data_IF_700538476385
#
_entry.id   IF_700538476385
#
_cell.length_a   1.000
_cell.length_b   1.000
_cell.length_c   1.000
_cell.angle_alpha   90.00
_cell.angle_beta   90.00
_cell.angle_gamma   90.00
#
_symmetry.space_group_name_H-M   'P 1'
#
loop_
_entity.id
_entity.type
_entity.pdbx_description
1 polymer ?
#
# COMPACT_ATOMS: atom_id res chain seq x y z
N UNK A 1 23.66 -7.59 57.69
CA UNK A 1 24.04 -6.22 58.23
C UNK A 1 23.39 -5.99 59.11
N UNK A 2 24.33 -5.51 60.09
CA UNK A 2 23.47 -5.43 61.76
C UNK A 2 22.51 -4.68 61.65
N UNK A 3 22.17 -4.74 63.00
CA UNK A 3 22.06 -4.45 64.36
C UNK A 3 20.90 -4.51 65.65
N UNK A 4 21.87 -5.63 66.49
CA UNK A 4 21.53 -5.21 68.42
C UNK A 4 19.93 -4.82 68.69
N UNK A 5 19.71 -5.15 69.93
CA UNK A 5 17.90 -4.80 70.62
C UNK A 5 18.15 -3.73 71.44
N UNK A 6 17.73 -2.97 72.69
CA UNK A 6 17.21 -4.20 73.20
C UNK A 6 16.17 -4.21 74.05
N UNK A 7 15.55 -5.06 75.11
CA UNK A 7 15.02 -4.95 76.56
C UNK A 7 15.00 -4.30 77.35
N UNK A 8 14.40 -3.16 77.86
CA UNK A 8 14.11 -3.77 79.52
C UNK A 8 12.87 -3.18 79.71
N UNK A 9 11.53 -3.55 80.44
CA UNK A 9 11.25 -3.75 81.90
C UNK A 9 10.08 -2.84 82.39
N UNK A 10 9.65 -2.89 83.23
CA UNK A 10 8.93 -2.24 84.44
C UNK A 10 7.65 -1.89 84.74
N UNK A 11 6.70 -2.49 84.67
CA UNK A 11 6.16 -2.48 86.31
C UNK A 11 5.09 -1.05 86.13
N UNK A 12 3.48 -1.41 85.90
CA UNK A 12 2.57 -0.63 86.79
C UNK A 12 1.62 0.56 87.26
N UNK A 13 1.05 1.11 86.69
CA UNK A 13 -0.35 1.71 87.59
C UNK A 13 -0.95 1.54 86.58
N UNK A 14 -2.30 1.40 87.10
CA UNK A 14 -3.77 1.12 86.97
C UNK A 14 -4.48 2.65 86.64
N UNK A 15 -5.29 2.77 85.58
CA UNK A 15 -6.25 2.89 85.25
C UNK A 15 -7.34 3.34 84.21
N UNK A 16 -8.11 2.57 83.94
CA UNK A 16 -9.11 3.02 83.25
C UNK A 16 -9.01 2.87 81.37
N UNK A 17 -9.12 1.72 80.84
CA UNK A 17 -9.96 1.45 79.72
C UNK A 17 -9.90 0.20 79.34
N UNK A 18 -10.64 -0.90 80.12
CA UNK A 18 -10.93 -2.51 80.18
C UNK A 18 -11.76 -2.68 78.77
N UNK A 19 -12.06 -1.76 77.90
CA UNK A 19 -12.80 -1.77 77.07
C UNK A 19 -11.86 -2.29 75.62
N UNK A 20 -10.88 -2.06 75.58
CA UNK A 20 -9.82 -2.44 74.50
C UNK A 20 -9.34 -4.15 74.05
N UNK A 21 -9.23 -4.85 75.55
CA UNK A 21 -8.04 -5.96 75.51
C UNK A 21 -8.69 -7.45 75.12
N UNK A 22 -10.20 -7.71 76.03
CA UNK A 22 -10.68 -8.91 75.80
C UNK A 22 -10.75 -9.47 74.25
N UNK A 23 -11.24 -8.20 73.33
CA UNK A 23 -11.09 -8.17 71.73
C UNK A 23 -9.92 -8.34 71.13
N UNK A 24 -9.01 -8.36 72.43
CA UNK A 24 -7.27 -8.58 71.52
C UNK A 24 -6.68 -9.84 71.17
N UNK A 25 -7.13 -10.32 72.71
CA UNK A 25 -6.55 -12.05 72.76
C UNK A 25 -6.98 -13.15 71.92
N UNK A 26 -8.50 -13.11 71.97
CA UNK A 26 -8.91 -14.00 70.58
C UNK A 26 -8.74 -13.92 69.37
N UNK A 27 -8.51 -12.82 68.61
CA UNK A 27 -7.83 -12.01 67.57
C UNK A 27 -6.46 -12.35 67.62
N UNK A 28 -5.73 -12.35 68.55
CA UNK A 28 -4.52 -13.19 68.11
C UNK A 28 -4.23 -15.07 68.00
N UNK A 29 -5.22 -15.27 68.52
CA UNK A 29 -5.01 -17.06 68.45
C UNK A 29 -5.70 -17.18 67.33
N UNK A 30 -6.90 -17.04 66.59
CA UNK A 30 -7.23 -16.48 65.35
C UNK A 30 -6.16 -16.07 64.09
N UNK A 31 -5.64 -14.98 64.39
CA UNK A 31 -3.91 -14.64 63.88
C UNK A 31 -3.19 -15.62 63.49
N UNK A 32 -2.70 -16.78 64.78
CA UNK A 32 -1.53 -17.33 64.65
C UNK A 32 -2.06 -18.66 63.72
N UNK A 33 -3.46 -18.90 63.93
CA UNK A 33 -3.88 -20.10 63.01
C UNK A 33 -4.05 -19.45 61.48
N UNK A 34 -3.98 -18.36 61.33
CA UNK A 34 -4.56 -18.04 59.90
C UNK A 34 -2.99 -17.59 59.41
N UNK A 35 -2.11 -17.37 60.17
CA UNK A 35 -0.42 -17.17 59.88
C UNK A 35 -0.18 -18.69 59.50
N UNK A 36 -0.49 -19.82 60.53
CA UNK A 36 -0.31 -21.17 59.96
C UNK A 36 -0.95 -21.89 58.73
N UNK A 37 -1.81 -21.26 58.64
CA UNK A 37 -2.66 -22.13 57.12
C UNK A 37 -2.54 -21.37 56.10
N UNK A 38 -1.70 -20.07 56.21
CA UNK A 38 -0.88 -19.30 55.14
C UNK A 38 0.62 -19.57 54.93
N UNK A 39 0.95 -20.05 55.74
CA UNK A 39 2.33 -21.22 55.82
C UNK A 39 2.16 -22.21 55.11
N UNK A 40 1.40 -22.96 55.49
CA UNK A 40 0.98 -24.38 55.31
C UNK A 40 0.61 -24.10 53.57
N UNK A 41 -0.25 -23.15 53.32
CA UNK A 41 -0.43 -23.03 51.79
C UNK A 41 0.70 -22.54 51.01
N UNK A 42 1.89 -21.76 51.52
CA UNK A 42 2.98 -21.40 50.84
C UNK A 42 3.73 -22.40 50.34
N UNK A 43 3.71 -23.56 51.56
CA UNK A 43 4.75 -24.79 51.57
C UNK A 43 4.49 -25.36 50.28
N UNK A 44 2.44 -25.68 50.39
CA UNK A 44 2.03 -26.53 48.90
C UNK A 44 2.46 -26.09 47.88
N UNK A 45 2.43 -24.68 47.86
CA UNK A 45 2.67 -23.72 46.49
C UNK A 45 4.22 -23.82 45.84
N UNK A 46 4.77 -24.10 47.15
CA UNK A 46 6.59 -24.47 46.72
C UNK A 46 6.65 -25.84 46.14
N UNK A 47 6.33 -26.97 46.87
CA UNK A 47 6.13 -28.34 46.18
C UNK A 47 5.46 -28.34 45.13
N UNK A 48 3.85 -28.02 44.73
CA UNK A 48 3.31 -27.51 43.36
C UNK A 48 4.48 -27.51 42.05
N UNK A 49 5.25 -26.34 42.59
CA UNK A 49 6.47 -25.40 41.89
C UNK A 49 7.38 -26.53 41.46
N UNK A 50 7.80 -27.12 42.76
CA UNK A 50 9.01 -27.89 42.16
C UNK A 50 8.60 -29.05 41.85
N UNK A 51 7.38 -29.71 41.81
CA UNK A 51 6.59 -31.08 41.28
C UNK A 51 7.00 -30.46 39.82
N UNK A 52 6.41 -29.60 39.31
CA UNK A 52 5.71 -28.87 37.66
C UNK A 52 7.42 -28.88 37.34
N UNK A 53 7.94 -27.83 37.63
CA UNK A 53 9.05 -27.89 37.05
C UNK A 53 9.89 -29.07 37.19
N UNK A 54 10.15 -29.71 37.65
CA UNK A 54 10.25 -31.51 37.89
C UNK A 54 9.92 -32.06 36.36
N UNK A 55 8.39 -32.20 36.39
CA UNK A 55 7.71 -32.48 35.64
C UNK A 55 7.78 -32.12 33.72
N UNK A 56 8.02 -30.60 33.95
CA UNK A 56 8.79 -29.80 32.65
C UNK A 56 9.73 -30.19 32.52
N UNK A 57 10.88 -30.98 33.11
CA UNK A 57 12.14 -31.42 32.98
C UNK A 57 12.06 -32.33 32.73
N UNK A 58 11.11 -33.11 33.46
CA UNK A 58 11.05 -34.91 32.48
C UNK A 58 10.94 -34.87 31.29
N UNK A 59 9.38 -33.92 30.81
CA UNK A 59 8.91 -34.02 29.53
C UNK A 59 10.53 -33.56 28.11
N UNK A 60 10.59 -32.17 28.81
CA UNK A 60 12.03 -32.19 27.81
C UNK A 60 12.83 -33.22 27.59
N UNK A 61 13.40 -33.80 29.14
CA UNK A 61 14.17 -34.95 28.40
C UNK A 61 13.73 -36.13 27.81
N UNK A 62 12.25 -36.60 28.45
CA UNK A 62 11.29 -37.21 26.82
C UNK A 62 12.02 -37.01 25.40
N UNK A 63 11.72 -35.91 25.38
CA UNK A 63 11.44 -35.52 23.76
C UNK A 63 13.01 -35.47 23.41
N UNK A 64 13.75 -35.07 24.13
CA UNK A 64 15.16 -35.41 23.78
C UNK A 64 15.57 -36.74 23.12
N UNK A 65 14.90 -37.55 23.75
CA UNK A 65 15.06 -39.11 23.93
C UNK A 65 14.47 -39.90 22.94
N UNK A 66 13.05 -38.91 22.44
CA UNK A 66 12.21 -39.46 21.37
C UNK A 66 12.87 -38.83 19.94
N UNK A 67 13.32 -37.49 19.83
CA UNK A 67 14.35 -37.41 18.75
C UNK A 67 15.22 -38.21 18.40
N UNK A 68 16.26 -38.84 19.49
CA UNK A 68 17.43 -39.67 19.25
C UNK A 68 16.88 -40.38 18.87
N UNK A 69 15.81 -41.51 19.19
CA UNK A 69 15.25 -42.45 18.47
C UNK A 69 14.53 -42.15 17.22
N UNK A 70 13.95 -41.05 17.11
CA UNK A 70 13.59 -40.77 15.56
C UNK A 70 15.27 -41.17 14.60
N UNK A 71 16.40 -40.15 15.07
CA UNK A 71 17.59 -40.08 14.41
C UNK A 71 17.75 -41.08 14.11
N UNK A 72 18.04 -41.94 15.32
CA UNK A 72 18.68 -43.40 15.00
C UNK A 72 17.75 -43.94 14.05
N UNK A 73 16.82 -44.27 13.98
CA UNK A 73 15.99 -44.79 12.41
C UNK A 73 15.80 -44.19 11.57
N UNK A 74 16.34 -43.34 11.40
CA UNK A 74 16.37 -42.31 9.58
C UNK A 74 17.84 -43.19 9.59
N UNK A 75 18.59 -43.08 10.41
CA UNK A 75 20.13 -43.77 10.06
C UNK A 75 19.77 -45.24 9.66
N UNK A 76 19.52 -45.75 10.33
CA UNK A 76 18.99 -47.30 10.30
C UNK A 76 18.47 -47.25 8.42
N UNK A 77 17.20 -46.98 8.30
CA UNK A 77 16.75 -46.65 7.21
C UNK A 77 17.66 -46.42 6.14
N UNK A 78 18.84 -45.15 6.00
CA UNK A 78 19.26 -45.19 4.90
C UNK A 78 20.79 -45.87 4.79
N UNK A 79 20.99 -46.30 6.16
CA UNK A 79 22.09 -47.71 6.20
C UNK A 79 21.18 -48.69 5.08
N UNK A 80 19.87 -49.35 5.63
CA UNK A 80 19.70 -50.17 4.59
C UNK A 80 19.31 -50.16 2.87
N UNK A 81 18.92 -48.54 3.48
CA UNK A 81 18.76 -48.02 1.56
C UNK A 81 20.33 -48.08 0.82
N UNK A 82 21.30 -47.78 1.72
CA UNK A 82 22.33 -47.68 1.21
C UNK A 82 23.44 -49.48 0.52
N UNK A 83 23.00 -50.19 1.32
CA UNK A 83 22.69 -51.51 1.18
C UNK A 83 22.12 -52.41 0.04
N UNK A 84 21.10 -51.94 -0.15
CA UNK A 84 19.88 -52.31 -1.23
C UNK A 84 20.41 -52.17 -2.69
N UNK A 85 21.06 -50.61 -2.35
CA UNK A 85 22.01 -50.03 -3.85
C UNK A 85 22.74 -50.85 -4.20
N UNK A 86 23.87 -51.19 -3.23
CA UNK A 86 25.34 -51.74 -3.35
C UNK A 86 24.99 -53.24 -3.74
N UNK A 87 23.43 -54.08 -3.16
CA UNK A 87 23.43 -55.44 -3.88
C UNK A 87 22.94 -55.40 -5.27
N UNK A 88 22.17 -54.59 -5.69
CA UNK A 88 21.81 -54.48 -6.76
C UNK A 88 23.10 -54.00 -8.22
N UNK A 89 24.13 -53.17 -7.53
CA UNK A 89 25.06 -52.69 -8.32
C UNK A 89 26.11 -54.12 -8.73
N UNK A 90 26.22 -54.58 -7.33
CA UNK A 90 26.87 -56.03 -7.00
C UNK A 90 26.93 -56.55 -8.34
N UNK A 91 26.07 -57.16 -9.09
CA UNK A 91 25.95 -58.61 -10.24
C UNK A 91 26.34 -57.33 -11.68
N UNK A 92 26.28 -56.17 -11.78
CA UNK A 92 26.64 -55.19 -12.69
C UNK A 92 28.20 -54.86 -12.83
N UNK A 93 28.39 -54.83 -11.81
CA UNK A 93 30.11 -54.99 -11.65
C UNK A 93 30.84 -56.11 -11.75
N UNK A 94 30.10 -57.21 -11.37
CA UNK A 94 30.27 -58.89 -11.79
C UNK A 94 30.50 -58.80 -13.70
N UNK A 95 29.23 -58.16 -14.56
CA UNK A 95 29.07 -58.70 -15.45
C UNK A 95 29.91 -58.00 -16.35
N UNK A 96 30.69 -56.36 -15.83
CA UNK A 96 31.91 -55.90 -16.58
C UNK A 96 32.96 -56.49 -16.21
N UNK A 97 33.16 -57.03 -15.13
CA UNK A 97 34.34 -57.96 -14.46
C UNK A 97 34.75 -58.99 -15.81
N UNK A 98 33.68 -59.51 -16.01
CA UNK A 98 33.48 -60.40 -16.99
C UNK A 98 33.84 -60.30 -18.73
N UNK A 99 33.35 -58.85 -18.95
CA UNK A 99 33.56 -58.13 -20.35
C UNK A 99 34.50 -58.08 -20.32
N UNK A 100 35.26 -57.31 -19.39
CA UNK A 100 36.87 -56.94 -19.30
C UNK A 100 38.07 -58.20 -19.34
N UNK A 101 37.02 -59.51 -18.94
CA UNK A 101 38.14 -60.86 -18.65
C UNK A 101 38.50 -61.08 -20.30
N UNK A 102 37.00 -61.36 -20.83
CA UNK A 102 36.92 -61.61 -21.94
C UNK A 102 37.93 -61.23 -22.96
N UNK A 103 37.80 -59.25 -23.06
CA UNK A 103 38.26 -58.11 -23.79
C UNK A 103 39.99 -58.47 -23.60
N UNK A 104 40.17 -58.84 -22.50
CA UNK A 104 41.65 -59.28 -22.51
C UNK A 104 42.10 -60.49 -22.76
N UNK A 105 41.38 -61.90 -22.87
CA UNK A 105 42.22 -62.71 -24.04
C UNK A 105 41.91 -62.19 -25.43
N UNK A 106 40.80 -61.45 -25.71
CA UNK A 106 41.00 -61.30 -27.19
C UNK A 106 42.04 -60.52 -27.33
N UNK A 107 42.29 -59.27 -26.46
CA UNK A 107 43.48 -58.24 -26.89
C UNK A 107 44.60 -59.10 -27.08
N UNK A 108 45.00 -60.16 -26.26
CA UNK A 108 46.03 -61.23 -26.06
C UNK A 108 46.41 -61.59 -27.43
N UNK A 109 44.92 -62.72 -28.37
CA UNK A 109 44.85 -63.15 -29.08
C UNK A 109 45.25 -63.17 -30.45
N UNK A 110 44.92 -61.36 -30.29
CA UNK A 110 44.79 -60.65 -31.40
C UNK A 110 46.59 -60.04 -31.60
N UNK A 111 47.21 -59.95 -30.33
CA UNK A 111 48.39 -59.34 -30.56
C UNK A 111 49.50 -60.74 -30.74
N UNK A 112 49.08 -61.58 -30.00
CA UNK A 112 49.63 -63.02 -30.84
C UNK A 112 49.64 -63.36 -32.19
N UNK A 113 48.78 -63.30 -32.82
CA UNK A 113 48.43 -63.38 -34.54
C UNK A 113 49.48 -62.06 -34.74
N UNK A 114 49.17 -60.67 -34.13
CA UNK A 114 50.50 -59.91 -34.75
C UNK A 114 51.97 -60.35 -34.74
N UNK A 115 52.06 -60.71 -33.97
CA UNK A 115 53.38 -61.70 -33.29
C UNK A 115 53.86 -62.52 -34.87
N UNK A 116 52.67 -63.41 -34.95
CA UNK A 116 52.99 -64.37 -35.75
C UNK A 116 53.11 -64.00 -37.38
N UNK A 117 52.24 -63.32 -37.65
CA UNK A 117 51.48 -62.34 -39.67
C UNK A 117 53.55 -61.58 -39.33
N UNK A 118 53.66 -61.04 -38.33
CA UNK A 118 54.78 -60.21 -38.25
C UNK A 118 56.07 -61.12 -38.38
N UNK A 119 56.58 -62.08 -37.78
CA UNK A 119 57.34 -63.19 -38.44
C UNK A 119 57.33 -63.91 -39.24
N UNK A 120 56.07 -63.86 -39.92
CA UNK A 120 55.49 -64.05 -41.67
C UNK A 120 56.24 -62.88 -42.46
N UNK A 121 56.00 -61.69 -42.39
CA UNK A 121 56.55 -60.66 -42.88
C UNK A 121 57.99 -60.22 -42.71
N UNK A 122 58.35 -60.73 -41.86
CA UNK A 122 60.13 -60.44 -41.48
C UNK A 122 60.95 -61.32 -42.28
N UNK A 123 60.58 -62.65 -42.29
CA UNK A 123 60.49 -63.75 -43.07
C UNK A 123 60.96 -63.47 -44.95
N UNK A 124 62.05 -63.12 -45.24
CA UNK A 124 62.56 -62.78 -46.22
C UNK A 124 62.23 -63.73 -47.57
N UNK A 125 62.61 -64.89 -47.53
CA UNK A 125 62.14 -66.52 -48.13
C UNK A 125 60.89 -66.51 -48.73
N UNK A 126 60.03 -65.10 -48.47
CA UNK A 126 58.21 -66.03 -49.05
C UNK A 126 58.22 -65.39 -50.14
N UNK A 127 58.00 -66.29 -50.75
CA UNK A 127 57.80 -65.78 -52.53
C UNK A 127 56.96 -64.88 -52.64
N UNK A 128 55.66 -64.74 -52.54
CA UNK A 128 54.64 -63.43 -52.09
C UNK A 128 54.97 -62.33 -51.62
N UNK A 129 56.10 -62.13 -50.85
CA UNK A 129 57.01 -60.45 -50.93
C UNK A 129 57.74 -59.66 -51.76
N UNK A 130 58.04 -60.58 -52.78
CA UNK A 130 59.09 -59.77 -53.57
C UNK A 130 57.93 -59.67 -54.34
N UNK A 131 57.90 -58.69 -54.76
CA UNK A 131 57.04 -57.29 -56.09
C UNK A 131 58.43 -56.87 -56.82
N UNK A 132 58.81 -57.44 -57.77
CA UNK A 132 59.47 -56.90 -58.48
C UNK A 132 58.70 -55.57 -59.52
N UNK A 133 59.05 -54.42 -59.25
CA UNK A 133 58.51 -53.06 -59.36
C UNK A 133 58.62 -52.92 -61.19
N UNK A 134 57.73 -52.66 -61.73
CA UNK A 134 57.26 -52.26 -63.06
C UNK A 134 58.15 -50.84 -62.61
N UNK A 135 59.51 -50.44 -63.30
CA UNK A 135 59.95 -49.14 -63.30
C UNK A 135 61.40 -49.38 -64.05
N UNK A 136 61.73 -47.65 -65.03
CA UNK A 136 62.89 -48.02 -64.89
C UNK A 136 63.22 -47.14 -63.50
N UNK A 137 64.72 -47.22 -62.56
CA UNK A 137 65.18 -46.55 -61.81
C UNK A 137 65.42 -44.91 -62.66
N UNK A 138 65.14 -43.98 -62.08
CA UNK A 138 65.42 -42.71 -63.00
C UNK A 138 67.12 -42.60 -62.33
N UNK A 139 67.98 -42.29 -63.23
CA UNK A 139 69.51 -41.66 -62.90
C UNK A 139 69.10 -40.80 -62.39
N UNK A 140 70.34 -40.34 -61.36
CA UNK A 140 70.80 -39.45 -60.12
C UNK A 140 70.18 -38.06 -61.18
N UNK A 141 70.92 -38.03 -62.71
CA UNK A 141 70.63 -36.63 -63.45
C UNK A 141 68.85 -36.64 -63.30
N UNK A 142 68.29 -37.59 -63.89
CA UNK A 142 66.61 -37.26 -64.19
C UNK A 142 66.27 -37.07 -63.02
N UNK A 143 66.39 -37.26 -61.53
CA UNK A 143 65.89 -36.93 -60.46
C UNK A 143 66.16 -35.68 -59.96
N UNK A 144 67.76 -35.04 -60.63
CA UNK A 144 67.93 -33.47 -60.07
C UNK A 144 67.19 -32.85 -61.07
N UNK A 145 67.20 -32.78 -62.34
CA UNK A 145 66.19 -32.74 -63.59
C UNK A 145 64.90 -31.97 -63.16
N UNK A 146 64.28 -33.07 -62.68
CA UNK A 146 62.98 -33.10 -61.92
C UNK A 146 62.80 -32.15 -60.31
N UNK A 147 63.78 -32.15 -60.05
CA UNK A 147 63.87 -31.42 -59.05
C UNK A 147 64.00 -29.67 -59.12
N UNK A 148 64.71 -29.51 -59.96
CA UNK A 148 64.69 -28.09 -60.39
C UNK A 148 63.88 -27.68 -60.91
N UNK A 149 62.97 -28.79 -61.71
CA UNK A 149 61.64 -28.16 -62.35
C UNK A 149 60.54 -27.56 -61.34
N UNK A 150 60.94 -28.81 -60.48
CA UNK A 150 59.67 -28.69 -59.43
C UNK A 150 60.06 -27.21 -58.15
N UNK A 151 61.51 -26.85 -58.50
CA UNK A 151 61.62 -25.77 -57.14
C UNK A 151 61.29 -24.13 -57.78
N UNK A 152 61.40 -24.42 -59.61
CA UNK A 152 61.01 -23.19 -60.57
C UNK A 152 59.55 -23.66 -60.51
N UNK A 153 59.13 -24.43 -60.68
CA UNK A 153 57.34 -24.34 -60.53
C UNK A 153 56.56 -23.93 -59.49
N UNK A 154 57.47 -24.03 -58.18
CA UNK A 154 57.06 -23.57 -56.87
C UNK A 154 57.66 -22.31 -56.42
N UNK A 155 58.58 -21.54 -57.12
CA UNK A 155 58.73 -20.30 -57.36
C UNK A 155 57.93 -19.73 -57.76
N UNK A 156 57.74 -19.94 -58.94
CA UNK A 156 56.74 -19.18 -59.93
C UNK A 156 55.22 -19.31 -59.10
N UNK A 157 54.81 -20.55 -58.30
CA UNK A 157 53.51 -20.50 -57.86
C UNK A 157 53.34 -19.18 -56.14
N UNK A 158 54.72 -19.31 -55.49
CA UNK A 158 54.93 -18.46 -54.82
C UNK A 158 55.15 -16.72 -55.07
N UNK A 159 55.40 -16.08 -56.07
CA UNK A 159 55.05 -15.15 -56.79
C UNK A 159 54.10 -14.66 -56.87
N UNK A 160 53.37 -15.81 -57.53
CA UNK A 160 51.76 -15.04 -57.80
C UNK A 160 51.33 -14.94 -56.63
N UNK A 161 51.15 -16.26 -55.41
CA UNK A 161 50.76 -15.90 -54.10
C UNK A 161 51.39 -14.46 -53.21
N UNK A 162 52.17 -14.14 -53.51
CA UNK A 162 52.72 -12.75 -53.22
C UNK A 162 52.09 -11.84 -53.71
N UNK A 163 51.95 -11.61 -55.70
CA UNK A 163 50.97 -10.91 -55.58
C UNK A 163 49.52 -10.64 -55.42
N UNK A 164 48.99 -11.50 -55.00
CA UNK A 164 47.66 -11.83 -54.60
C UNK A 164 47.59 -11.26 -52.81
N UNK A 165 48.52 -11.62 -52.15
CA UNK A 165 48.26 -10.80 -51.21
C UNK A 165 48.66 -9.71 -50.90
N UNK A 166 49.49 -8.65 -51.71
CA UNK A 166 49.70 -7.62 -51.72
C UNK A 166 48.32 -6.66 -52.35
N UNK A 167 47.15 -7.43 -53.23
CA UNK A 167 46.07 -6.70 -53.58
C UNK A 167 45.40 -7.08 -53.01
N UNK A 168 44.86 -8.25 -52.12
CA UNK A 168 44.36 -8.37 -50.59
C UNK A 168 44.58 -7.86 -49.93
N UNK A 169 45.76 -7.10 -49.18
CA UNK A 169 45.84 -6.19 -48.22
C UNK A 169 45.41 -4.72 -48.88
N UNK A 170 45.51 -4.28 -50.26
CA UNK A 170 45.19 -3.00 -50.73
C UNK A 170 43.78 -3.10 -50.87
N UNK A 171 43.07 -4.17 -51.30
CA UNK A 171 41.74 -4.16 -51.24
C UNK A 171 41.12 -3.98 -49.58
N UNK A 172 41.23 -4.84 -48.74
CA UNK A 172 41.39 -4.94 -47.81
C UNK A 172 41.25 -2.95 -46.83
N UNK A 173 42.34 -2.22 -47.17
CA UNK A 173 42.82 -1.22 -47.07
C UNK A 173 41.20 -0.49 -47.10
N UNK A 174 41.49 -0.56 -48.22
CA UNK A 174 40.36 0.53 -49.23
C UNK A 174 38.85 -0.07 -48.99
N UNK A 175 38.40 -1.07 -48.64
CA UNK A 175 36.92 -1.88 -47.94
C UNK A 175 36.74 -1.06 -46.07
N UNK A 176 38.15 -0.95 -45.47
CA UNK A 176 37.98 -0.50 -44.48
C UNK A 176 38.07 1.20 -44.51
N UNK A 177 39.00 1.52 -45.19
CA UNK A 177 38.60 2.96 -45.17
C UNK A 177 36.91 3.72 -45.77
N UNK A 178 36.50 2.39 -46.74
CA UNK A 178 35.09 2.84 -47.10
C UNK A 178 34.00 2.70 -45.99
N UNK A 179 34.41 1.49 -45.39
CA UNK A 179 33.76 1.29 -44.18
C UNK A 179 33.37 2.16 -43.07
N UNK A 180 34.88 2.97 -42.57
CA UNK A 180 34.98 4.28 -41.67
C UNK A 180 33.95 5.50 -42.09
N UNK A 181 34.53 5.63 -43.70
CA UNK A 181 33.17 6.27 -44.05
C UNK A 181 31.74 6.64 -44.31
N UNK A 182 31.47 5.38 -44.58
CA UNK A 182 30.22 4.52 -44.44
C UNK A 182 29.81 4.67 -42.90
N UNK A 183 30.12 3.98 -42.21
CA UNK A 183 29.65 4.58 -40.46
C UNK A 183 29.83 5.78 -40.10
N UNK A 184 30.36 6.84 -40.12
CA UNK A 184 30.68 8.57 -39.89
C UNK A 184 29.28 8.50 -40.79
N UNK A 185 29.29 8.37 -41.63
CA UNK A 185 27.74 9.36 -42.65
C UNK A 185 26.45 8.66 -41.83
N UNK A 186 26.66 7.64 -41.43
CA UNK A 186 25.19 6.57 -40.81
C UNK A 186 24.98 7.91 -39.66
N UNK A 187 26.10 7.49 -39.25
CA UNK A 187 25.80 8.47 -37.69
C UNK A 187 25.21 10.10 -37.52
N UNK A 188 25.97 10.71 -38.56
CA UNK A 188 25.56 11.98 -38.83
C UNK A 188 24.12 12.17 -39.59
N UNK A 189 23.64 11.59 -40.30
CA UNK A 189 22.65 11.19 -41.02
C UNK A 189 21.65 10.94 -39.77
N UNK A 190 21.86 9.67 -39.38
CA UNK A 190 20.83 9.70 -37.46
C UNK A 190 20.80 10.60 -36.89
N UNK A 191 21.99 11.75 -36.37
CA UNK A 191 22.04 13.17 -35.86
C UNK A 191 20.58 13.91 -36.43
N UNK A 192 20.82 14.13 -37.58
CA UNK A 192 20.13 15.15 -38.42
C UNK A 192 18.78 14.45 -38.68
N UNK A 193 18.68 13.16 -38.67
CA UNK A 193 17.02 12.72 -38.02
C UNK A 193 16.52 13.21 -36.80
N UNK A 194 17.04 13.06 -36.08
CA UNK A 194 17.06 12.93 -34.45
C UNK A 194 16.58 14.44 -34.59
N UNK A 195 17.67 15.24 -34.76
CA UNK A 195 16.93 16.61 -34.53
C UNK A 195 16.23 17.26 -35.42
N UNK A 196 15.60 17.21 -37.17
CA UNK A 196 14.56 16.97 -37.50
C UNK A 196 13.51 16.64 -37.11
N UNK A 197 13.29 15.28 -36.23
CA UNK A 197 12.02 14.89 -35.52
C UNK A 197 12.44 15.62 -34.50
N UNK A 198 12.91 16.25 -33.83
CA UNK A 198 13.02 17.19 -32.63
C UNK A 198 11.90 18.51 -32.97
N UNK A 199 12.69 18.62 -34.26
CA UNK A 199 12.10 20.18 -34.51
C UNK A 199 10.28 20.15 -35.15
N UNK A 200 10.28 19.03 -35.97
CA UNK A 200 8.43 18.31 -35.83
C UNK A 200 7.76 18.37 -34.61
N UNK A 201 8.51 18.04 -33.61
CA UNK A 201 7.87 17.68 -32.12
C UNK A 201 7.16 18.99 -31.97
N UNK A 202 8.35 19.81 -31.60
CA UNK A 202 8.14 21.55 -31.54
C UNK A 202 7.08 22.30 -32.23
N UNK A 203 6.84 21.59 -33.40
CA UNK A 203 5.90 22.15 -34.28
C UNK A 203 4.97 21.97 -33.51
N UNK A 204 4.82 20.88 -34.07
CA UNK A 204 3.28 20.16 -33.30
C UNK A 204 2.97 20.90 -31.71
N UNK A 205 3.88 20.63 -31.03
CA UNK A 205 3.25 21.15 -29.27
C UNK A 205 3.16 22.84 -29.86
N UNK A 206 3.45 23.42 -30.98
CA UNK A 206 3.07 25.21 -30.80
C UNK A 206 1.70 25.30 -32.12
N UNK A 207 1.27 24.12 -32.59
CA UNK A 207 0.52 24.38 -33.32
C UNK A 207 -0.84 23.57 -32.54
N UNK A 208 -0.65 23.09 -31.62
CA UNK A 208 -2.01 22.44 -30.51
C UNK A 208 -1.85 24.10 -29.50
N UNK A 209 -0.23 24.74 -28.71
CA UNK A 209 -1.15 25.75 -28.57
C UNK A 209 -1.74 26.56 -29.34
N UNK A 210 -1.46 26.96 -30.06
CA UNK A 210 -2.30 28.09 -31.13
C UNK A 210 -3.30 27.72 -30.90
N UNK A 211 -3.96 26.00 -31.39
CA UNK A 211 -5.41 25.88 -31.59
C UNK A 211 -5.95 25.79 -30.25
N UNK A 212 -5.73 25.50 -29.25
CA UNK A 212 -6.06 26.03 -28.18
C UNK A 212 -6.07 27.69 -27.12
N UNK A 213 -5.48 28.22 -27.88
CA UNK A 213 -5.17 29.98 -28.07
C UNK A 213 -6.26 30.60 -28.96
N UNK A 214 -6.70 29.14 -30.15
CA UNK A 214 -7.77 30.02 -31.15
C UNK A 214 -9.17 29.92 -30.60
N UNK A 215 -9.63 28.29 -30.18
CA UNK A 215 -10.53 28.57 -29.55
C UNK A 215 -10.80 29.27 -28.29
N UNK A 216 -9.99 30.07 -27.40
CA UNK A 216 -10.31 30.70 -26.30
C UNK A 216 -11.01 32.01 -27.13
N UNK A 217 -10.36 32.57 -27.72
CA UNK A 217 -10.45 33.61 -28.50
C UNK A 217 -11.75 33.39 -29.27
N UNK A 218 -12.12 32.83 -29.97
CA UNK A 218 -13.30 32.45 -30.44
C UNK A 218 -14.66 32.36 -29.90
N UNK A 219 -14.01 32.22 -28.29
CA UNK A 219 -15.00 31.79 -27.19
C UNK A 219 -15.54 32.93 -26.80
N UNK A 220 -14.31 33.64 -26.73
CA UNK A 220 -14.62 35.31 -26.48
C UNK A 220 -15.04 35.61 -27.45
N UNK A 221 -14.67 35.69 -28.15
CA UNK A 221 -15.12 36.75 -29.50
C UNK A 221 -16.89 36.45 -29.59
N UNK A 222 -17.09 35.19 -28.98
CA UNK A 222 -18.86 34.50 -29.17
C UNK A 222 -19.23 35.24 -27.90
N UNK A 223 -18.49 35.77 -26.74
CA UNK A 223 -19.42 36.02 -25.24
C UNK A 223 -19.84 37.56 -25.56
N UNK A 224 -18.44 38.15 -26.48
CA UNK A 224 -18.37 39.96 -27.04
C UNK A 224 -19.48 40.15 -27.82
N UNK A 225 -20.01 39.35 -29.08
CA UNK A 225 -20.92 39.08 -29.88
C UNK A 225 -22.34 39.21 -28.74
N UNK A 226 -22.45 37.69 -28.36
CA UNK A 226 -23.72 38.24 -27.22
C UNK A 226 -23.92 39.60 -26.11
N UNK A 227 -22.79 39.72 -25.56
CA UNK A 227 -23.22 40.60 -24.75
C UNK A 227 -23.52 42.14 -25.78
N UNK A 228 -22.73 42.12 -26.79
CA UNK A 228 -23.27 43.74 -27.63
C UNK A 228 -24.15 43.44 -28.57
N UNK A 229 -25.34 41.80 -28.50
CA UNK A 229 -26.29 41.77 -28.89
C UNK A 229 -27.64 42.40 -27.62
N UNK A 230 -26.71 42.08 -26.38
CA UNK A 230 -28.02 42.49 -25.25
C UNK A 230 -27.76 43.87 -25.16
N UNK A 231 -27.05 44.70 -25.01
CA UNK A 231 -26.86 46.21 -25.06
C UNK A 231 -27.51 47.03 -26.12
N UNK A 232 -27.66 46.63 -27.57
CA UNK A 232 -28.68 47.07 -28.55
C UNK A 232 -29.70 46.29 -27.88
N UNK A 233 -30.50 45.13 -27.30
CA UNK A 233 -31.88 45.02 -27.01
C UNK A 233 -31.87 45.60 -26.20
N UNK A 234 -31.41 46.07 -25.17
CA UNK A 234 -31.59 46.95 -23.85
C UNK A 234 -31.46 48.60 -24.34
N UNK A 235 -30.54 48.87 -25.50
CA UNK A 235 -31.14 50.03 -25.80
C UNK A 235 -31.99 50.28 -26.43
N UNK A 236 -32.32 50.02 -27.23
CA UNK A 236 -33.96 49.43 -28.10
C UNK A 236 -34.87 49.62 -27.76
N UNK A 237 -34.80 48.72 -26.33
CA UNK A 237 -35.67 48.79 -25.36
C UNK A 237 -35.77 50.07 -24.80
N UNK A 238 -34.99 50.54 -23.85
CA UNK A 238 -34.93 51.87 -23.59
C UNK A 238 -35.22 53.29 -24.36
N UNK A 239 -35.23 53.14 -25.94
CA UNK A 239 -35.23 53.93 -26.72
C UNK A 239 -37.01 54.10 -27.01
N UNK A 240 -37.30 52.77 -27.08
CA UNK A 240 -39.09 52.37 -27.11
C UNK A 240 -39.46 53.18 -26.23
N UNK A 241 -39.36 52.70 -24.78
CA UNK A 241 -39.66 53.36 -23.43
C UNK A 241 -40.06 54.81 -23.32
N UNK A 242 -38.28 55.44 -23.69
CA UNK A 242 -38.55 56.88 -23.69
C UNK A 242 -39.56 57.76 -24.97
N UNK A 243 -39.16 56.96 -25.72
CA UNK A 243 -40.39 57.65 -27.00
C UNK A 243 -41.90 57.53 -26.75
N UNK A 244 -42.28 56.84 -26.17
CA UNK A 244 -43.73 56.37 -25.69
C UNK A 244 -43.91 57.46 -24.28
N UNK A 245 -42.70 57.71 -23.26
CA UNK A 245 -43.00 58.66 -22.84
C UNK A 245 -43.15 60.11 -22.83
N UNK A 246 -42.06 60.08 -24.18
CA UNK A 246 -42.45 61.46 -24.86
C UNK A 246 -43.38 61.91 -25.58
N UNK A 247 -44.49 60.68 -26.00
CA UNK A 247 -45.45 61.00 -26.44
C UNK A 247 -46.62 61.08 -25.67
N UNK A 248 -46.61 60.70 -24.17
CA UNK A 248 -47.35 60.61 -23.06
C UNK A 248 -48.63 59.47 -23.35
N UNK A 249 -47.63 58.71 -23.49
CA UNK A 249 -48.30 56.73 -23.81
C UNK A 249 -47.68 56.44 -22.57
N UNK A 250 -48.84 55.74 -21.96
CA UNK A 250 -48.35 54.32 -20.84
C UNK A 250 -47.40 53.68 -20.99
N UNK A 251 -46.53 53.32 -20.16
CA UNK A 251 -45.24 51.82 -20.37
C UNK A 251 -45.89 50.92 -20.76
N UNK A 252 -45.34 49.72 -20.98
CA UNK A 252 -45.90 48.62 -21.41
C UNK A 252 -46.75 47.62 -20.10
N UNK A 253 -47.49 46.65 -20.39
CA UNK A 253 -47.97 46.22 -19.14
C UNK A 253 -47.26 44.90 -18.50
N UNK A 254 -46.48 44.35 -19.37
CA UNK A 254 -45.53 43.93 -18.84
C UNK A 254 -44.76 44.50 -17.74
N UNK A 255 -44.11 45.28 -18.33
CA UNK A 255 -43.42 46.74 -17.48
C UNK A 255 -43.89 47.04 -15.89
N UNK A 256 -45.48 47.30 -16.49
CA UNK A 256 -45.92 47.57 -14.98
C UNK A 256 -46.78 46.26 -14.14
N UNK A 257 -46.85 45.36 -14.71
CA UNK A 257 -47.24 43.83 -13.71
C UNK A 257 -45.03 43.65 -13.02
N UNK A 258 -44.14 44.12 -13.72
CA UNK A 258 -43.32 43.66 -12.71
C UNK A 258 -43.02 44.99 -11.53
N UNK A 259 -43.01 46.01 -11.89
CA UNK A 259 -43.23 46.87 -10.90
C UNK A 259 -44.14 46.98 -9.66
N UNK A 260 -45.36 46.82 -10.02
CA UNK A 260 -45.85 45.78 -8.95
C UNK A 260 -45.25 44.68 -8.29
N UNK A 261 -44.71 43.87 -8.84
CA UNK A 261 -44.18 42.86 -7.94
C UNK A 261 -43.14 43.40 -7.08
N UNK A 262 -42.30 44.26 -8.08
CA UNK A 262 -41.20 44.94 -6.80
C UNK A 262 -41.99 45.78 -5.48
N UNK A 263 -43.19 46.29 -5.85
CA UNK A 263 -43.60 47.49 -4.77
C UNK A 263 -44.21 46.16 -3.80
N UNK A 264 -44.65 45.16 -3.96
CA UNK A 264 -45.07 43.83 -3.18
C UNK A 264 -43.94 43.82 -2.35
N UNK A 265 -42.55 42.97 -3.40
CA UNK A 265 -41.82 42.69 -2.49
C UNK A 265 -41.25 43.65 -1.32
N UNK A 266 -41.43 44.95 -1.70
CA UNK A 266 -40.83 45.68 -1.14
C UNK A 266 -41.20 45.81 0.34
N UNK A 267 -42.73 45.91 0.39
CA UNK A 267 -43.71 45.76 1.22
C UNK A 267 -43.60 44.63 2.42
N UNK A 268 -43.13 43.19 1.56
CA UNK A 268 -43.01 42.32 2.22
C UNK A 268 -42.19 42.25 2.90
N UNK A 269 -40.91 42.97 2.36
CA UNK A 269 -39.55 43.25 2.99
C UNK A 269 -39.63 44.09 4.34
N UNK A 270 -40.05 44.63 3.99
CA UNK A 270 -40.43 46.04 5.49
C UNK A 270 -41.29 45.59 6.58
N UNK A 271 -42.24 44.82 5.93
CA UNK A 271 -43.59 43.85 6.98
C UNK A 271 -42.32 42.99 7.99
N UNK A 272 -41.66 42.18 6.65
CA UNK A 272 -40.90 40.91 8.00
C UNK A 272 -39.32 41.85 8.53
N UNK A 273 -39.37 42.88 8.33
CA UNK A 273 -38.28 43.56 9.10
C UNK A 273 -38.80 44.62 10.02
N UNK A 274 -40.15 44.71 9.95
CA UNK A 274 -40.43 45.56 11.44
C UNK A 274 -41.01 43.99 12.28
N UNK A 275 -41.24 43.01 11.69
CA UNK A 275 -41.90 41.29 12.49
C UNK A 275 -39.92 41.29 13.82
N UNK A 276 -38.79 41.58 12.62
CA UNK A 276 -37.94 41.16 13.46
C UNK A 276 -37.66 41.72 14.05
N UNK A 277 -37.77 43.09 14.30
CA UNK A 277 -37.64 44.16 14.45
C UNK A 277 -37.93 43.80 16.13
N UNK A 278 -39.27 43.76 15.85
CA UNK A 278 -39.87 43.40 17.38
C UNK A 278 -39.75 42.63 18.04
N UNK A 279 -39.40 41.25 17.08
CA UNK A 279 -38.86 39.50 18.09
C UNK A 279 -37.67 40.01 18.36
N UNK A 280 -36.83 40.40 18.08
CA UNK A 280 -35.03 41.56 18.55
C UNK A 280 -35.34 42.46 20.33
N UNK A 281 -36.79 42.97 20.21
CA UNK A 281 -36.95 43.79 21.40
C UNK A 281 -37.79 42.97 22.34
N UNK A 282 -38.36 42.00 22.06
CA UNK A 282 -38.81 40.98 22.89
C UNK A 282 -38.30 40.27 23.47
N UNK A 283 -37.04 39.20 22.75
CA UNK A 283 -36.12 38.97 23.05
C UNK A 283 -35.25 39.62 23.91
N UNK A 284 -34.59 40.89 23.60
CA UNK A 284 -34.59 41.88 24.62
C UNK A 284 -35.30 41.43 26.25
N UNK A 285 -36.31 41.96 26.33
CA UNK A 285 -37.23 41.61 27.33
C UNK A 285 -37.39 40.09 28.14
N UNK A 286 -36.93 39.48 27.39
CA UNK A 286 -37.18 37.99 27.20
C UNK A 286 -35.79 37.66 27.96
N UNK A 287 -34.73 38.21 27.86
CA UNK A 287 -33.48 38.05 28.67
C UNK A 287 -33.58 38.71 30.14
N UNK A 288 -33.43 37.57 31.39
CA UNK A 288 -33.71 37.42 32.58
C UNK A 288 -31.69 38.86 32.67
N UNK A 289 -31.87 38.89 34.20
CA UNK A 289 -30.34 39.76 34.42
C UNK A 289 -29.42 38.80 34.67
N UNK A 290 -29.55 37.56 34.60
CA UNK A 290 -28.78 36.69 34.72
C UNK A 290 -28.32 35.85 33.07
N UNK A 291 -28.57 36.51 32.17
CA UNK A 291 -28.29 36.37 30.75
C UNK A 291 -28.94 35.02 29.83
N UNK A 292 -29.80 34.38 30.38
CA UNK A 292 -30.47 33.15 30.23
C UNK A 292 -32.28 34.06 29.75
N UNK A 293 -32.34 33.32 28.41
CA UNK A 293 -33.86 33.82 27.74
C UNK A 293 -34.73 32.89 28.49
N UNK A 294 -36.23 33.18 28.57
CA UNK A 294 -37.34 32.68 28.98
C UNK A 294 -38.63 32.79 28.29
N UNK A 295 -39.12 32.26 27.44
CA UNK A 295 -40.30 31.73 27.12
C UNK A 295 -41.70 31.95 27.58
N UNK A 296 -41.03 32.28 29.35
CA UNK A 296 -42.83 32.72 29.88
C UNK A 296 -42.97 33.83 29.73
N UNK A 297 -44.19 34.02 29.82
CA UNK A 297 -44.86 35.65 29.63
C UNK A 297 -43.89 35.84 31.59
N UNK A 298 -43.79 37.38 31.54
CA UNK A 298 -43.26 38.08 32.86
C UNK A 298 -44.85 38.36 33.39
N UNK A 299 -44.87 37.94 34.45
CA UNK A 299 -46.23 38.13 35.46
C UNK A 299 -46.13 40.04 35.71
N UNK A 300 -47.57 40.13 35.48
CA UNK A 300 -47.32 41.78 36.23
C UNK A 300 -47.35 41.47 38.07
N UNK A 301 -46.04 42.46 37.73
CA UNK A 301 -46.28 42.45 38.96
C UNK A 301 -46.34 43.58 39.84
N UNK A 302 -46.94 44.56 39.05
CA UNK A 302 -47.45 46.06 39.93
C UNK A 302 -48.70 46.23 39.36
N UNK A 303 -50.07 46.78 39.92
CA UNK A 303 -51.03 47.20 39.45
C UNK A 303 -50.92 48.70 39.50
N UNK A 304 -51.26 49.52 38.53
CA UNK A 304 -51.78 50.82 38.91
C UNK A 304 -53.07 51.16 39.87
N UNK A 305 -52.92 51.71 40.66
CA UNK A 305 -53.95 52.37 41.68
C UNK A 305 -55.09 53.20 41.11
N UNK A 306 -56.31 53.22 40.78
CA UNK A 306 -57.01 54.30 40.00
C UNK A 306 -57.79 55.03 41.26
N UNK A 307 -56.83 56.00 42.02
CA UNK A 307 -57.58 56.74 43.26
C UNK A 307 -56.73 58.12 42.99
N UNK A 308 -57.60 58.67 42.46
CA UNK A 308 -57.50 60.45 42.32
C UNK A 308 -56.75 61.46 42.70
N UNK A 309 -55.73 60.66 44.29
CA UNK A 309 -55.17 61.65 45.02
C UNK A 309 -54.00 61.11 45.22
N UNK A 310 -52.83 60.31 44.20
CA UNK A 310 -51.79 59.96 44.50
C UNK A 310 -51.12 59.99 43.29
N UNK A 311 -49.92 60.15 42.29
CA UNK A 311 -49.21 59.90 41.07
C UNK A 311 -49.33 58.19 40.63
N UNK A 312 -49.53 57.70 39.32
CA UNK A 312 -49.54 56.26 39.02
C UNK A 312 -48.42 55.83 39.55
N UNK A 313 -47.79 55.60 40.56
CA UNK A 313 -47.19 54.80 40.46
C UNK A 313 -47.29 52.64 40.76
N UNK A 314 -46.76 52.32 40.05
CA UNK A 314 -46.71 51.10 39.74
C UNK A 314 -46.63 50.03 41.56
N UNK A 315 -47.25 50.03 42.30
CA UNK A 315 -47.43 49.50 43.64
C UNK A 315 -47.76 47.92 43.04
N UNK A 316 -46.35 47.17 44.31
CA UNK A 316 -46.17 45.73 43.94
C UNK A 316 -47.91 45.07 44.56
N UNK A 317 -48.36 44.08 43.89
CA UNK A 317 -49.28 43.16 44.50
C UNK A 317 -48.04 42.47 45.89
N UNK A 318 -49.62 42.69 46.77
CA UNK A 318 -48.67 42.15 48.46
C UNK A 318 -49.00 40.85 48.40
N UNK A 319 -49.10 40.28 49.93
CA UNK A 319 -49.28 38.62 49.79
C UNK A 319 -50.73 38.03 49.23
N UNK A 320 -51.55 38.98 48.72
CA UNK A 320 -53.07 38.05 48.04
C UNK A 320 -52.42 38.82 46.38
N UNK A 321 -51.85 38.10 45.87
CA UNK A 321 -51.51 38.69 44.19
C UNK A 321 -52.06 37.73 43.44
N UNK A 322 -53.11 38.40 42.38
CA UNK A 322 -53.65 37.92 41.42
C UNK A 322 -52.81 36.84 40.51
N UNK A 323 -53.67 35.64 41.03
CA UNK A 323 -53.19 34.27 40.03
C UNK A 323 -54.02 34.54 38.92
N UNK A 324 -52.98 34.05 37.72
CA UNK A 324 -54.04 33.49 36.51
C UNK A 324 -54.24 31.91 36.09
N UNK A 325 -54.46 31.78 36.16
CA UNK A 325 -55.19 30.34 35.81
C UNK A 325 -54.81 29.70 34.42
N UNK A 326 -53.75 28.87 34.63
CA UNK A 326 -52.82 28.57 33.43
C UNK A 326 -53.99 27.95 32.93
N UNK A 327 -53.86 28.06 31.39
CA UNK A 327 -55.06 27.27 30.33
C UNK A 327 -54.78 26.08 30.41
N UNK A 328 -56.03 25.15 30.06
CA UNK A 328 -55.64 23.96 30.24
C UNK A 328 -55.07 23.46 28.60
N UNK A 329 -54.23 23.23 28.84
CA UNK A 329 -53.20 22.85 27.38
C UNK A 329 -54.03 21.70 26.23
N UNK A 330 -54.15 21.64 25.44
CA UNK A 330 -54.40 20.94 24.56
C UNK A 330 -55.11 19.30 24.30
N UNK A 331 -53.98 19.06 25.77
CA UNK A 331 -54.21 17.12 25.59
C UNK A 331 -55.31 17.08 26.78
N UNK A 332 -56.30 18.03 27.21
CA UNK A 332 -57.01 17.62 27.94
C UNK A 332 -58.75 17.49 27.43
N UNK A 333 -58.73 17.59 25.85
CA UNK A 333 -59.79 17.09 25.27
C UNK A 333 -60.80 16.02 25.53
N UNK A 334 -60.07 15.17 25.99
CA UNK A 334 -60.93 13.36 26.16
C UNK A 334 -61.54 13.07 27.73
N UNK A 335 -61.65 14.26 28.17
CA UNK A 335 -62.48 14.01 29.58
C UNK A 335 -63.56 14.45 29.47
N UNK A 336 -64.95 13.42 29.68
CA UNK A 336 -66.20 13.41 29.15
C UNK A 336 -66.81 13.16 30.64
N UNK A 337 -67.84 14.15 30.85
CA UNK A 337 -68.48 14.39 32.24
C UNK A 337 -70.20 13.12 32.20
N UNK A 338 -69.42 12.28 33.21
CA UNK A 338 -70.41 11.32 33.44
C UNK A 338 -72.62 12.29 33.30
N UNK A 339 -73.18 11.18 32.76
CA UNK A 339 -74.42 11.86 32.36
C UNK A 339 -75.06 10.75 33.50
N UNK A 340 -75.82 12.09 34.40
CA UNK A 340 -76.43 11.97 35.57
C UNK A 340 -77.78 10.97 34.96
N UNK A 341 -78.51 9.99 35.43
CA UNK A 341 -80.02 9.77 35.11
C UNK A 341 -80.35 10.53 36.16
N UNK A 342 -82.06 10.74 35.55
CA UNK A 342 -82.59 11.89 36.23
C UNK A 342 -83.62 10.54 36.83
N UNK A 343 -84.05 10.65 37.99
CA UNK A 343 -84.53 9.73 39.42
C UNK A 343 -85.83 10.40 39.09
N UNK A 344 -86.84 9.44 39.31
CA UNK A 344 -88.40 10.10 38.83
C UNK A 344 -88.70 10.26 40.13
N UNK A 345 -88.95 10.95 41.32
CA UNK A 345 -89.52 11.49 42.29
C UNK A 345 -88.90 11.03 43.43
#
# INVERSE_FOLDING_TARGET
>A
MCIWGPKPEGTTVTKSTNGLNLTSSEYDHSGVQLIKREEEVCIFYEKINIQEKMKLNGEIEIHVLEEKIRFLKLKIAEKQRQICVTRNLVPVKRALDADLAVLQIQFSQCTDKIKELEKHFINPESKNRIRLIPGKDLTEEEIIKKLDMLEFELAKKEEKLLEKDFIFEQVSQLTNKLKGKTQACKKDTLLLAKKMNGYQKRIKDATEKMMALVAELSMKQALTIELQKEVREKEEFIFSCSSRIEKGLPLNREIEKDWLKVLRDEEMHAFAAVERSQEDAEAEYRQLPSGVYTTAEQRPNAYIPEADTALPLPKPYGALAPFKPTEPGSSRRHIRKPVIKPIEI
#
